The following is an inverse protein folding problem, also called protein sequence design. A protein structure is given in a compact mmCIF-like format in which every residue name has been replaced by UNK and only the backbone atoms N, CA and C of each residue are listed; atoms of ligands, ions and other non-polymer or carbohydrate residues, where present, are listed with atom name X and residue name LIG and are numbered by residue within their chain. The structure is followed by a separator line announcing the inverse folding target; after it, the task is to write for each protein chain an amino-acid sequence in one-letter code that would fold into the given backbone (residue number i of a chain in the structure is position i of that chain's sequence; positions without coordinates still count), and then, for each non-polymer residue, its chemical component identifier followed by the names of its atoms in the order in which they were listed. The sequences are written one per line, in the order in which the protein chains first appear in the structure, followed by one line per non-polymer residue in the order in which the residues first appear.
data_IF_778368931681
#
_entry.id   IF_778368931681
#
_cell.length_a   1.000
_cell.length_b   1.000
_cell.length_c   1.000
_cell.angle_alpha   90.00
_cell.angle_beta   90.00
_cell.angle_gamma   90.00
#
_symmetry.space_group_name_H-M   'P 1'
#
loop_
_entity.id
_entity.type
_entity.pdbx_description
1 polymer ?
#
# COMPACT_ATOMS: atom_id res chain seq x y z
N UNK A 1 1.42 19.30 1.91
CA UNK A 1 1.77 20.40 2.55
C UNK A 1 2.59 20.77 3.88
N UNK A 2 1.94 20.44 4.52
CA UNK A 2 2.49 20.56 6.05
C UNK A 2 3.92 19.69 6.34
N UNK A 3 4.22 18.37 5.75
CA UNK A 3 5.61 18.00 5.27
C UNK A 3 6.45 18.42 4.80
N UNK A 4 6.46 18.96 3.87
CA UNK A 4 7.31 19.44 2.64
C UNK A 4 7.48 21.01 4.07
N UNK A 5 6.61 21.60 4.83
CA UNK A 5 7.09 23.15 4.84
C UNK A 5 7.72 22.33 6.54
N UNK A 6 8.35 21.46 7.06
CA UNK A 6 9.07 20.67 8.27
C UNK A 6 9.93 19.94 7.77
N UNK A 7 9.76 19.45 6.45
CA UNK A 7 11.20 18.96 6.04
C UNK A 7 11.07 19.05 4.43
N UNK A 8 11.99 19.94 4.05
CA UNK A 8 11.81 20.99 2.54
C UNK A 8 12.33 19.75 1.62
N UNK A 9 13.70 18.64 1.92
CA UNK A 9 13.76 17.31 0.55
C UNK A 9 12.89 16.11 1.18
N UNK A 10 12.11 16.43 2.00
CA UNK A 10 10.93 15.09 1.79
C UNK A 10 10.37 14.75 0.55
N UNK A 11 10.25 13.50 0.07
CA UNK A 11 10.13 12.95 -1.43
C UNK A 11 8.69 12.32 -0.74
N UNK A 12 7.47 12.65 -1.50
CA UNK A 12 6.32 12.08 -1.78
C UNK A 12 5.96 11.26 -3.23
N UNK A 13 5.48 10.10 -1.85
CA UNK A 13 4.94 9.46 -3.61
C UNK A 13 3.42 9.06 -3.19
N UNK A 14 2.70 9.48 -4.51
CA UNK A 14 1.46 8.98 -4.78
C UNK A 14 1.37 7.52 -4.93
N UNK A 15 0.33 6.73 -4.43
CA UNK A 15 0.20 5.45 -4.72
C UNK A 15 -1.18 4.89 -5.38
N UNK A 16 -0.95 4.21 -6.44
CA UNK A 16 -2.53 4.31 -7.11
C UNK A 16 -2.38 2.65 -7.60
N UNK A 17 -3.81 2.31 -8.13
CA UNK A 17 -4.22 0.42 -8.82
C UNK A 17 -3.08 0.49 -10.01
N UNK A 18 -2.68 -0.55 -10.40
CA UNK A 18 -1.98 -0.67 -11.63
C UNK A 18 -2.95 -0.57 -12.95
N UNK A 19 -4.56 -1.09 -12.85
CA UNK A 19 -5.39 -1.26 -13.52
C UNK A 19 -6.34 -0.03 -13.70
N UNK A 20 -6.41 1.23 -13.07
CA UNK A 20 -6.85 2.62 -13.15
C UNK A 20 -5.86 3.46 -12.81
N UNK A 21 -4.62 3.32 -13.51
CA UNK A 21 -3.14 4.12 -13.28
C UNK A 21 -3.52 5.81 -13.78
N UNK A 22 -4.98 6.48 -13.57
CA UNK A 22 -4.90 7.78 -13.82
C UNK A 22 -3.76 8.79 -13.71
N UNK A 23 -3.18 8.48 -12.42
CA UNK A 23 -2.55 9.75 -12.24
C UNK A 23 -0.91 9.47 -13.04
N UNK A 24 -0.90 8.42 -13.79
CA UNK A 24 0.51 7.61 -14.39
C UNK A 24 -0.06 8.36 -16.17
N UNK A 25 -1.59 8.78 -16.48
CA UNK A 25 -1.87 9.41 -17.56
C UNK A 25 -2.40 8.22 -18.41
N UNK A 26 -2.99 7.00 -18.25
CA UNK A 26 -3.43 5.95 -18.04
C UNK A 26 -4.90 5.90 -18.12
N UNK A 27 -5.81 5.33 -18.66
CA UNK A 27 -7.22 5.76 -19.00
C UNK A 27 -8.01 4.66 -17.71
N UNK A 28 -9.03 5.24 -17.17
CA UNK A 28 -9.37 4.54 -15.74
C UNK A 28 -10.05 2.85 -15.82
N UNK A 29 -9.82 2.26 -15.03
CA UNK A 29 -10.35 0.58 -15.38
C UNK A 29 -10.46 0.09 -13.68
N UNK A 30 -10.92 -1.20 -14.25
CA UNK A 30 -11.58 -1.82 -13.06
C UNK A 30 -9.98 -2.50 -11.79
N UNK A 31 -10.63 -1.89 -10.83
CA UNK A 31 -9.29 -2.70 -9.71
C UNK A 31 -10.16 -3.31 -8.34
N UNK A 32 -9.54 -3.68 -7.38
CA UNK A 32 -10.10 -4.38 -6.52
C UNK A 32 -9.54 -3.46 -5.11
N UNK A 33 -8.74 -2.32 -5.31
CA UNK A 33 -8.08 -1.39 -4.17
C UNK A 33 -9.12 -0.44 -3.73
N UNK A 34 -9.82 -0.84 -2.72
CA UNK A 34 -11.00 0.09 -2.29
C UNK A 34 -10.17 1.40 -1.47
N UNK A 35 -10.99 2.18 -1.26
CA UNK A 35 -10.40 3.68 -0.95
C UNK A 35 -9.61 4.41 -2.12
N UNK A 36 -8.49 4.14 -2.77
CA UNK A 36 -8.10 4.99 -3.90
C UNK A 36 -8.47 4.80 -5.65
N UNK A 37 -7.96 5.06 -6.21
CA UNK A 37 -7.79 4.97 -7.73
C UNK A 37 -9.51 5.13 -8.50
N UNK A 38 -9.87 6.57 -7.64
CA UNK A 38 -11.13 7.08 -8.17
C UNK A 38 -11.54 7.15 -9.99
N UNK A 39 -10.43 7.07 -10.76
CA UNK A 39 -10.76 6.83 -12.33
C UNK A 39 -10.83 8.14 -12.47
N UNK A 40 -10.49 9.32 -11.59
CA UNK A 40 -10.01 10.41 -12.55
C UNK A 40 -9.66 11.40 -11.33
N UNK A 41 -8.50 12.43 -11.84
CA UNK A 41 -7.54 13.71 -11.07
C UNK A 41 -8.92 14.02 -10.19
N UNK A 42 -9.12 13.99 -9.01
CA UNK A 42 -9.91 15.14 -8.21
C UNK A 42 -9.50 16.67 -8.15
N UNK A 43 -10.22 17.55 -7.98
CA UNK A 43 -9.61 18.80 -8.07
C UNK A 43 -9.19 19.49 -7.09
N UNK A 44 -9.27 18.68 -5.59
CA UNK A 44 -8.74 18.83 -4.52
C UNK A 44 -7.56 18.32 -4.26
N UNK A 45 -7.11 17.30 -5.20
CA UNK A 45 -5.55 16.61 -5.39
C UNK A 45 -4.67 17.82 -5.72
N UNK A 46 -3.48 18.22 -5.61
CA UNK A 46 -2.52 18.87 -5.98
C UNK A 46 -1.68 18.32 -6.56
N UNK A 47 -1.48 18.15 -8.34
CA UNK A 47 -0.40 17.13 -9.07
C UNK A 47 1.06 17.37 -8.97
N UNK A 48 1.20 18.98 -8.41
CA UNK A 48 2.71 19.18 -8.24
C UNK A 48 3.35 18.90 -6.72
N UNK A 49 2.77 18.57 -5.80
CA UNK A 49 2.81 17.75 -4.16
C UNK A 49 3.57 16.34 -4.38
N UNK A 50 3.30 16.07 -5.31
CA UNK A 50 4.40 14.30 -4.90
C UNK A 50 5.54 14.63 -6.27
N UNK A 51 6.33 14.06 -5.81
CA UNK A 51 7.73 13.32 -6.57
C UNK A 51 7.68 12.57 -7.40
N UNK A 52 6.42 11.16 -7.40
CA UNK A 52 6.86 9.86 -8.33
C UNK A 52 5.34 9.39 -7.53
N UNK A 53 5.16 8.82 -8.66
CA UNK A 53 3.76 7.64 -8.47
C UNK A 53 3.93 5.95 -8.46
N UNK A 54 3.41 5.88 -7.57
CA UNK A 54 3.69 3.69 -7.83
C UNK A 54 2.36 2.94 -8.07
N UNK A 55 3.08 2.28 -8.76
CA UNK A 55 1.57 1.50 -9.24
C UNK A 55 1.68 0.83 -8.44
N UNK A 56 0.56 -0.29 -8.18
CA UNK A 56 0.43 -1.35 -7.40
C UNK A 56 -0.72 -2.27 -7.80
N UNK A 57 -0.18 -3.32 -8.32
CA UNK A 57 -1.42 -4.70 -7.94
C UNK A 57 -2.06 -5.09 -7.39
N UNK A 58 -2.91 -5.78 -7.91
CA UNK A 58 -4.69 -6.15 -6.76
C UNK A 58 -3.78 -6.91 -6.16
N UNK A 59 -3.17 -8.09 -6.56
CA UNK A 59 -3.00 -9.70 -5.81
C UNK A 59 -1.34 -9.08 -5.06
N UNK A 60 -0.75 -7.87 -5.14
CA UNK A 60 0.57 -7.66 -4.83
C UNK A 60 -0.17 -6.77 -2.80
N UNK A 61 -0.91 -5.84 -3.25
CA UNK A 61 -1.51 -4.95 -2.15
C UNK A 61 -3.12 -6.30 -1.54
N UNK A 62 -3.03 -7.17 -1.69
CA UNK A 62 -4.19 -8.19 -0.95
C UNK A 62 -3.16 -9.05 0.26
N UNK A 63 -2.16 -9.50 -1.33
CA UNK A 63 -1.16 -10.58 -0.08
C UNK A 63 0.06 -9.70 1.13
N UNK A 64 0.18 -8.38 0.54
CA UNK A 64 0.66 -7.57 1.70
C UNK A 64 -0.15 -7.41 3.02
N UNK A 65 -2.17 -7.05 3.02
CA UNK A 65 -2.51 -7.19 3.63
C UNK A 65 -2.59 -8.85 4.24
N UNK A 66 -2.05 -9.53 4.40
CA UNK A 66 -1.90 -11.03 4.78
C UNK A 66 -0.60 -11.07 5.28
N UNK A 67 0.73 -10.46 5.03
CA UNK A 67 1.70 -10.62 5.42
C UNK A 67 1.87 -9.51 6.55
N UNK A 68 1.03 -8.50 6.35
CA UNK A 68 1.04 -7.39 7.87
C UNK A 68 0.07 -8.64 8.57
N UNK A 69 -0.67 -8.84 8.81
CA UNK A 69 -2.05 -9.31 9.54
C UNK A 69 -1.01 -10.66 10.14
N UNK A 70 -0.20 -11.99 9.64
CA UNK A 70 0.28 -12.64 10.30
C UNK A 70 1.50 -12.29 10.49
N UNK A 71 2.32 -11.25 10.00
CA UNK A 71 4.00 -10.78 10.63
C UNK A 71 4.12 -10.10 11.69
N UNK A 72 3.04 -9.14 11.77
CA UNK A 72 3.50 -7.61 12.42
C UNK A 72 1.59 -7.49 13.12
N UNK A 73 0.80 -8.28 13.35
CA UNK A 73 -0.18 -8.65 13.85
C UNK A 73 -1.28 -7.15 12.84
N UNK A 74 -0.88 -6.91 12.00
CA UNK A 74 -1.97 -5.68 11.82
C UNK A 74 -2.59 -5.88 10.66
N UNK A 75 -4.47 -6.18 11.30
CA UNK A 75 -5.46 -6.43 9.92
C UNK A 75 -5.93 -4.72 9.53
N UNK A 76 -5.59 -4.66 8.32
CA UNK A 76 -5.53 -3.69 7.37
C UNK A 76 -6.28 -3.60 6.34
N UNK A 77 -7.04 -2.40 5.80
CA UNK A 77 -7.71 -2.41 4.76
C UNK A 77 -6.68 -2.87 3.42
N UNK A 78 -6.98 -2.60 2.07
CA UNK A 78 -6.43 -3.11 0.84
C UNK A 78 -5.48 -1.69 0.30
N UNK A 79 -6.04 -0.40 0.92
CA UNK A 79 -5.23 0.70 0.64
C UNK A 79 -3.69 0.67 1.50
N UNK A 80 -4.15 0.49 2.77
CA UNK A 80 -3.21 -0.15 3.79
C UNK A 80 -1.94 -0.62 3.13
N UNK A 81 -2.74 -2.39 2.68
CA UNK A 81 -1.27 -3.24 1.78
C UNK A 81 -0.95 -2.43 0.29
N UNK A 82 -1.69 -1.76 -0.03
CA UNK A 82 -1.23 -1.30 -1.49
C UNK A 82 -0.28 0.30 -1.22
N UNK A 83 0.01 0.82 -0.21
CA UNK A 83 1.00 1.76 0.33
C UNK A 83 1.88 1.76 1.33
N UNK A 84 2.04 0.12 2.05
CA UNK A 84 3.35 -0.45 2.62
C UNK A 84 3.74 -1.17 1.33
N UNK A 85 2.82 -1.72 0.40
CA UNK A 85 4.09 -2.25 -0.25
C UNK A 85 4.62 -1.64 -1.23
N UNK A 86 4.03 -0.18 -1.14
CA UNK A 86 4.93 0.78 -2.43
C UNK A 86 5.58 1.28 -1.33
N UNK A 87 5.74 1.44 -0.31
CA UNK A 87 6.56 2.23 0.76
C UNK A 87 7.82 1.04 0.61
N UNK A 88 7.66 -0.80 0.68
CA UNK A 88 8.86 -1.46 0.91
C UNK A 88 9.74 -1.64 -0.49
N UNK A 89 8.83 -1.20 -1.35
CA UNK A 89 9.51 -1.13 -3.25
C UNK A 89 10.22 -0.26 -3.06
N UNK A 90 10.04 1.51 -2.20
CA UNK A 90 10.58 2.35 -2.63
C UNK A 90 11.95 2.23 -1.42
N UNK A 91 11.97 1.42 -0.27
CA UNK A 91 13.03 1.48 1.00
C UNK A 91 14.09 0.68 0.11
N UNK A 92 13.78 -0.44 -0.63
CA UNK A 92 14.51 -1.34 -1.68
C UNK A 92 15.79 0.22 -2.14
N UNK A 93 15.42 0.59 -2.87
CA UNK A 93 16.41 1.60 -4.12
C UNK A 93 16.85 2.87 -2.78
N UNK A 94 15.75 2.96 -1.56
CA UNK A 94 16.27 4.08 -0.72
C UNK A 94 17.63 3.93 0.04
N UNK A 95 17.72 2.66 0.43
CA UNK A 95 18.60 2.21 1.17
C UNK A 95 18.98 2.37 2.65
N UNK A 96 19.39 1.44 3.44
CA UNK A 96 19.75 1.99 4.95
C UNK A 96 19.59 3.13 5.25
N UNK A 97 19.50 3.36 6.84
CA UNK A 97 19.57 4.60 7.22
C UNK A 97 18.78 5.71 6.78
N UNK A 98 17.93 6.03 6.37
CA UNK A 98 16.72 6.47 5.59
C UNK A 98 15.10 5.83 6.07
N UNK A 99 14.24 6.90 6.19
CA UNK A 99 13.44 6.43 7.26
C UNK A 99 12.15 7.06 5.89
N UNK A 100 11.48 6.01 6.51
CA UNK A 100 10.05 6.11 5.30
C UNK A 100 8.87 5.81 6.20
N UNK A 101 7.81 6.84 6.10
CA UNK A 101 6.53 6.74 6.42
C UNK A 101 5.22 6.46 5.75
N UNK A 102 3.96 5.63 5.97
CA UNK A 102 2.98 5.28 5.47
C UNK A 102 1.86 5.55 6.23
N UNK A 103 0.68 5.78 5.90
CA UNK A 103 -0.40 5.42 6.38
C UNK A 103 -1.62 4.34 6.32
N UNK A 104 -1.55 3.75 7.27
CA UNK A 104 -2.80 2.89 7.00
C UNK A 104 -4.22 3.37 7.30
N UNK A 105 -4.96 3.69 5.83
CA UNK A 105 -6.41 4.60 5.90
C UNK A 105 -7.58 3.95 7.12
N UNK A 106 -7.31 2.16 7.10
CA UNK A 106 -8.45 1.63 7.41
C UNK A 106 -7.86 0.43 8.29
N UNK A 107 -8.85 -0.27 8.92
CA UNK A 107 -8.94 -2.07 9.35
C UNK A 107 -9.58 -2.86 8.75
N UNK A 108 -9.06 -3.85 8.49
CA UNK A 108 -9.30 -5.17 7.74
C UNK A 108 -10.34 -5.81 8.10
N UNK A 109 -10.87 -5.40 9.09
CA UNK A 109 -12.85 -6.23 9.35
C UNK A 109 -13.43 -5.98 8.27
N UNK A 110 -13.59 -5.04 7.43
CA UNK A 110 -14.70 -5.07 6.90
C UNK A 110 -14.83 -5.22 5.44
N UNK A 111 -13.20 -5.89 5.15
CA UNK A 111 -12.69 -6.14 3.95
C UNK A 111 -12.37 -8.44 4.13
N UNK A 112 -13.24 -8.67 4.67
CA UNK A 112 -12.87 -10.28 5.66
C UNK A 112 -12.82 -11.26 4.80
N UNK A 113 -13.97 -11.17 3.60
CA UNK A 113 -14.26 -12.17 2.61
C UNK A 113 -13.63 -11.62 1.16
N UNK A 114 -13.08 -9.88 0.98
CA UNK A 114 -12.32 -10.12 -0.22
C UNK A 114 -10.89 -9.73 -0.04
N UNK A 115 -10.38 -10.11 1.05
CA UNK A 115 -8.96 -9.89 1.56
C UNK A 115 -8.76 -11.39 2.34
N UNK A 116 -8.90 -11.21 3.31
CA UNK A 116 -8.84 -12.50 3.96
C UNK A 116 -9.24 -14.25 4.33
N UNK A 117 -10.11 -14.25 3.48
CA UNK A 117 -11.03 -15.77 3.10
C UNK A 117 -10.04 -16.39 2.02
N UNK A 118 -10.46 -17.61 2.68
CA UNK A 118 -9.16 -18.63 1.99
C UNK A 118 -7.74 -18.67 2.92
N UNK A 119 -7.52 -18.14 3.60
CA UNK A 119 -6.14 -17.68 4.25
C UNK A 119 -5.92 -18.66 4.99
N UNK A 120 -4.87 -19.77 4.27
CA UNK A 120 -4.41 -20.71 5.25
C UNK A 120 -3.73 -20.05 6.03
N UNK A 121 -3.39 -20.06 7.02
CA UNK A 121 -2.24 -20.49 8.28
C UNK A 121 -1.48 -21.91 7.81
N UNK A 122 -0.81 -21.53 6.44
CA UNK A 122 0.20 -22.35 6.31
C UNK A 122 0.63 -22.83 7.86
N UNK A 123 1.17 -23.88 7.71
CA UNK A 123 1.52 -24.26 9.28
C UNK A 123 2.83 -24.05 9.62
N UNK A 124 2.69 -23.42 10.67
CA UNK A 124 4.28 -23.14 11.55
C UNK A 124 5.60 -23.99 11.10
N UNK A 125 6.57 -23.36 10.90
CA UNK A 125 7.88 -23.60 10.70
C UNK A 125 8.44 -23.83 11.67
N UNK A 126 8.08 -23.38 12.97
CA UNK A 126 8.62 -23.00 13.66
C UNK A 126 8.52 -24.67 14.86
N UNK A 127 7.62 -25.54 14.63
CA UNK A 127 7.70 -26.41 15.24
C UNK A 127 8.64 -27.49 15.94
N UNK A 128 9.50 -27.18 15.13
CA UNK A 128 10.24 -28.31 15.22
C UNK A 128 11.79 -28.14 15.92
N UNK A 129 11.51 -26.69 16.79
CA UNK A 129 12.66 -26.28 17.65
C UNK A 129 12.48 -26.72 19.50
N UNK A 130 11.73 -27.53 19.27
CA UNK A 130 11.48 -27.81 21.01
C UNK A 130 11.41 -29.52 20.57
N UNK A 131 12.36 -29.97 20.52
CA UNK A 131 12.92 -31.39 21.63
C UNK A 131 14.56 -31.44 21.36
#
# INVERSE_FOLDING_TARGET
KALRNSFPYIRIYAVEPNDSAVLSGDTPGFHKIEGNGAGFVPPILDTSIYDGVVRVRNDDAIEMCRRLAREEGLLVGISSGSAIWASLLIAQDLGKGNNLVTVAPDRGDRYLDVIYEGTSIAEDPISECHD
#
